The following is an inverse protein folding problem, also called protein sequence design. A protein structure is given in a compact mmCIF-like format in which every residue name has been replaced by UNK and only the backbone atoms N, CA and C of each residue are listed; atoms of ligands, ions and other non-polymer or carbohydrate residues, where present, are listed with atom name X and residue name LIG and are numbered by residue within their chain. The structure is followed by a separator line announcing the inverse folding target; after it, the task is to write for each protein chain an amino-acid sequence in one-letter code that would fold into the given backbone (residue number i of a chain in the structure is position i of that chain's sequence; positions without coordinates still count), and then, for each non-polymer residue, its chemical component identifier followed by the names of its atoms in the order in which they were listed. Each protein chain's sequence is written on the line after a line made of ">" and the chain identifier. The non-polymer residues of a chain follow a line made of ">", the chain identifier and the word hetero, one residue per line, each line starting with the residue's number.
data_IF_545433599829
#
_entry.id   IF_545433599829
#
_cell.length_a   1.000
_cell.length_b   1.000
_cell.length_c   1.000
_cell.angle_alpha   90.00
_cell.angle_beta   90.00
_cell.angle_gamma   90.00
#
_symmetry.space_group_name_H-M   'P 1'
#
loop_
_entity.id
_entity.type
_entity.pdbx_description
1 polymer ?
#
# COMPACT_ATOMS: atom_id res chain seq x y z
N UNK A 1 3.69 5.19 -16.18
CA UNK A 1 5.04 4.02 -16.56
C UNK A 1 5.94 4.20 -16.53
N UNK A 2 6.83 2.50 -16.25
CA UNK A 2 8.49 2.93 -16.00
C UNK A 2 9.18 4.01 -17.20
N UNK A 3 9.85 4.89 -16.07
CA UNK A 3 10.88 5.54 -17.21
C UNK A 3 12.33 4.76 -17.96
N UNK A 4 12.35 4.08 -17.09
CA UNK A 4 13.42 2.96 -18.07
C UNK A 4 13.06 1.85 -19.03
N UNK A 5 12.36 1.43 -18.51
CA UNK A 5 11.09 0.22 -19.50
C UNK A 5 9.70 0.73 -20.25
N UNK A 6 9.70 2.14 -20.83
CA UNK A 6 8.38 2.21 -21.15
C UNK A 6 7.30 0.94 -21.66
N UNK A 7 7.35 0.35 -22.04
CA UNK A 7 6.63 -0.82 -22.60
C UNK A 7 6.03 -1.30 -21.05
N UNK A 8 6.40 -1.11 -19.94
CA UNK A 8 5.72 -1.57 -18.47
C UNK A 8 5.37 -0.51 -17.60
N UNK A 9 4.11 -1.13 -16.72
CA UNK A 9 3.86 -0.80 -15.74
C UNK A 9 4.43 0.23 -14.65
N UNK A 10 4.60 1.38 -14.39
CA UNK A 10 5.80 1.89 -12.72
C UNK A 10 5.54 0.62 -11.76
N UNK A 11 6.93 0.34 -11.19
CA UNK A 11 6.47 -0.13 -9.73
C UNK A 11 5.72 -0.04 -8.79
N UNK A 12 6.11 1.74 -8.73
CA UNK A 12 5.08 2.26 -7.38
C UNK A 12 3.66 2.99 -7.11
N UNK A 13 2.93 2.26 -8.39
CA UNK A 13 1.90 3.17 -8.71
C UNK A 13 1.16 2.44 -10.16
N UNK A 14 1.24 1.78 -10.80
CA UNK A 14 0.97 1.33 -12.24
C UNK A 14 -0.45 2.25 -12.27
N UNK A 15 -1.43 1.68 -12.93
CA UNK A 15 -2.46 2.00 -13.40
C UNK A 15 -3.49 2.52 -11.83
N UNK A 16 -2.64 2.90 -10.97
CA UNK A 16 -4.08 2.97 -9.53
C UNK A 16 -4.15 1.51 -8.99
N UNK A 17 -4.34 2.56 -7.43
CA UNK A 17 -3.67 1.12 -6.63
C UNK A 17 -5.31 0.97 -5.67
N UNK A 18 -5.05 -0.62 -5.33
CA UNK A 18 -5.98 -1.33 -4.71
C UNK A 18 -5.98 -1.41 -3.42
N UNK A 19 -6.49 -2.30 -2.14
CA UNK A 19 -5.96 -2.87 -1.04
C UNK A 19 -7.01 -4.15 -0.61
N UNK A 20 -6.45 -5.06 -0.61
CA UNK A 20 -6.84 -6.63 0.23
C UNK A 20 -7.47 -6.41 1.43
N UNK A 21 -8.60 -7.04 2.04
CA UNK A 21 -8.83 -7.19 2.89
C UNK A 21 -7.72 -7.45 4.54
N UNK A 22 -6.88 -7.92 4.22
CA UNK A 22 -5.75 -7.99 5.19
C UNK A 22 -4.64 -6.04 5.39
N UNK A 23 -5.30 -5.28 4.45
CA UNK A 23 -4.39 -3.92 4.54
C UNK A 23 -3.02 -3.93 3.29
N UNK A 24 -3.16 -4.94 2.41
CA UNK A 24 -2.27 -5.10 1.55
C UNK A 24 -2.53 -4.08 0.43
N UNK A 25 -1.62 -3.30 -0.01
CA UNK A 25 -1.61 -2.55 -1.42
C UNK A 25 -1.03 -3.08 -2.46
N UNK A 26 -2.00 -2.87 -3.73
CA UNK A 26 -1.49 -3.81 -4.91
C UNK A 26 -1.99 -2.83 -6.11
N UNK A 27 -1.74 -2.66 -7.19
CA UNK A 27 -1.92 -2.04 -7.93
C UNK A 27 -2.85 -2.73 -9.20
N UNK A 28 -3.40 -2.00 -10.57
CA UNK A 28 -3.89 -2.64 -11.81
C UNK A 28 -2.41 -2.38 -12.66
N UNK A 29 -2.27 -3.50 -13.66
CA UNK A 29 -0.60 -3.47 -13.39
C UNK A 29 0.68 -4.38 -12.63
N UNK A 30 0.42 -4.36 -11.53
CA UNK A 30 1.19 -4.61 -10.51
C UNK A 30 0.49 -5.46 -9.40
N UNK A 31 1.11 -6.49 -9.54
CA UNK A 31 0.85 -7.92 -8.26
C UNK A 31 2.39 -8.29 -7.45
N UNK A 32 2.59 -7.54 -7.14
CA UNK A 32 3.54 -7.56 -6.06
C UNK A 32 5.09 -7.32 -7.10
N UNK A 33 5.83 -8.00 -7.37
CA UNK A 33 6.87 -7.87 -8.25
C UNK A 33 6.65 -7.96 -9.77
N UNK A 34 5.29 -8.96 -10.09
CA UNK A 34 4.74 -9.35 -11.13
C UNK A 34 4.48 -7.32 -11.90
N UNK A 35 5.39 -7.12 -13.09
CA UNK A 35 4.53 -5.72 -13.77
C UNK A 35 4.00 -6.41 -15.24
N UNK A 36 2.68 -5.91 -15.23
CA UNK A 36 1.86 -5.97 -16.41
C UNK A 36 3.00 -5.13 -18.02
N UNK A 37 2.80 -5.49 -18.82
CA UNK A 37 3.40 -4.98 -20.03
C UNK A 37 2.17 -3.92 -20.24
N UNK A 38 2.33 -2.81 -20.67
CA UNK A 38 1.34 -1.94 -21.32
C UNK A 38 1.00 -2.00 -22.69
N UNK A 39 -0.52 -2.52 -22.67
CA UNK A 39 -0.78 -3.04 -24.30
C UNK A 39 -2.35 -1.78 -24.23
N UNK A 40 -2.03 -1.14 -23.80
CA UNK A 40 -3.41 0.38 -23.74
C UNK A 40 -4.70 -0.27 -22.61
N UNK A 41 -4.21 -1.71 -21.92
CA UNK A 41 -5.16 -2.41 -21.44
C UNK A 41 -6.19 -1.49 -20.48
N UNK A 42 -5.47 -0.54 -19.72
CA UNK A 42 -6.15 0.20 -18.82
C UNK A 42 -6.24 1.60 -19.08
N UNK A 43 -6.53 2.02 -20.87
CA UNK A 43 -6.55 3.68 -20.93
C UNK A 43 -7.84 4.46 -20.67
N UNK A 44 -8.89 3.01 -19.72
CA UNK A 44 -9.91 3.65 -19.20
C UNK A 44 -9.96 4.83 -17.53
N UNK A 45 -11.04 5.12 -17.47
CA UNK A 45 -11.31 6.12 -16.12
C UNK A 45 -12.21 4.95 -15.68
N UNK A 46 -11.47 4.78 -13.76
CA UNK A 46 -12.12 3.95 -13.29
C UNK A 46 -11.79 4.85 -12.17
N UNK A 47 -12.82 4.09 -10.73
CA UNK A 47 -12.51 4.27 -9.31
C UNK A 47 -11.26 3.65 -9.05
N UNK A 48 -10.08 3.97 -8.03
CA UNK A 48 -9.39 3.59 -7.64
C UNK A 48 -9.68 3.94 -5.69
N UNK A 49 -8.53 2.95 -4.96
CA UNK A 49 -8.31 2.71 -3.48
C UNK A 49 -7.37 4.27 -3.16
N UNK A 50 -6.15 4.14 -3.66
CA UNK A 50 -5.23 4.96 -3.99
C UNK A 50 -4.61 5.39 -5.18
N UNK A 51 -4.02 6.46 -5.52
CA UNK A 51 -3.26 6.73 -6.13
C UNK A 51 -1.97 7.00 -5.41
N UNK A 52 -0.87 7.01 -7.05
CA UNK A 52 0.97 6.97 -6.25
C UNK A 52 1.23 8.49 -5.95
N UNK A 53 1.95 9.01 -4.98
CA UNK A 53 2.63 10.09 -5.04
C UNK A 53 3.03 10.68 -6.15
N UNK A 54 3.77 10.08 -7.00
CA UNK A 54 4.42 9.84 -8.09
C UNK A 54 3.36 11.22 -9.51
N UNK A 55 2.11 11.34 -8.97
CA UNK A 55 1.15 11.60 -9.43
C UNK A 55 -0.04 11.74 -8.93
N UNK A 56 -0.29 12.31 -8.13
CA UNK A 56 -1.54 12.40 -6.83
C UNK A 56 -2.19 13.62 -7.33
N UNK A 57 -3.24 14.29 -7.39
CA UNK A 57 -3.86 15.44 -7.48
C UNK A 57 -5.07 15.55 -6.57
N UNK A 58 -5.33 16.25 -5.70
CA UNK A 58 -6.40 16.66 -4.93
C UNK A 58 -6.94 17.61 -4.69
N UNK A 59 -8.30 18.12 -4.23
CA UNK A 59 -8.89 19.30 -3.83
C UNK A 59 -7.81 19.70 -2.88
N UNK A 60 -7.41 20.99 -2.90
CA UNK A 60 -7.25 21.67 -1.71
C UNK A 60 -8.05 21.88 -0.30
N UNK A 61 -8.88 21.93 -0.52
CA UNK A 61 -9.54 21.42 0.56
C UNK A 61 -10.31 20.47 1.33
N UNK A 62 -10.17 19.03 0.39
CA UNK A 62 -9.81 17.77 1.14
C UNK A 62 -8.79 17.49 1.95
N UNK A 63 -7.38 18.17 1.11
CA UNK A 63 -6.22 17.97 1.75
C UNK A 63 -6.00 18.63 2.88
N UNK A 64 -6.47 20.24 3.56
CA UNK A 64 -6.49 20.75 4.40
C UNK A 64 -7.29 19.82 5.44
N UNK A 65 -8.41 19.63 5.12
CA UNK A 65 -9.46 18.37 5.97
C UNK A 65 -9.02 17.67 6.73
N UNK A 66 -8.19 16.54 6.12
CA UNK A 66 -7.22 15.60 6.00
C UNK A 66 -5.95 16.08 6.68
N UNK A 67 -5.38 17.40 7.64
CA UNK A 67 -4.27 17.66 7.62
C UNK A 67 -3.16 17.37 6.83
N UNK A 68 -3.32 17.28 5.67
CA UNK A 68 -2.65 16.64 4.90
C UNK A 68 -1.71 15.28 5.02
N UNK A 69 -0.52 15.03 4.59
CA UNK A 69 0.62 13.49 5.21
C UNK A 69 0.62 13.76 6.25
N UNK A 70 0.56 12.25 7.05
CA UNK A 70 1.26 11.99 8.16
C UNK A 70 2.91 11.82 8.20
N UNK A 71 3.49 13.04 8.64
CA UNK A 71 4.66 13.21 9.09
C UNK A 71 5.33 11.62 9.97
N UNK A 72 4.32 11.03 10.39
CA UNK A 72 5.42 9.66 11.12
C UNK A 72 5.50 8.89 10.36
N UNK A 73 4.73 8.66 8.66
CA UNK A 73 5.33 7.88 8.45
C UNK A 73 6.29 7.85 7.61
N UNK A 74 7.61 9.36 7.73
CA UNK A 74 8.00 9.74 6.73
C UNK A 74 8.64 9.69 5.22
N UNK A 75 8.35 8.19 4.82
CA UNK A 75 8.14 7.92 3.29
C UNK A 75 7.71 6.54 3.61
N UNK A 76 7.11 6.12 2.48
CA UNK A 76 6.42 4.73 1.68
C UNK A 76 5.06 4.92 2.72
N UNK A 77 3.70 4.71 1.82
CA UNK A 77 2.46 4.68 2.15
C UNK A 77 1.72 5.59 2.91
N UNK A 78 2.57 7.08 3.21
CA UNK A 78 2.07 8.46 3.34
C UNK A 78 0.72 8.89 2.41
N UNK A 79 0.94 8.42 1.35
CA UNK A 79 -0.17 8.46 0.65
C UNK A 79 -1.12 7.34 0.42
N UNK A 80 -1.04 6.38 0.12
CA UNK A 80 -2.06 5.52 1.00
C UNK A 80 -2.96 5.50 2.20
N UNK A 81 -2.24 6.03 2.92
CA UNK A 81 -2.73 6.47 4.07
C UNK A 81 -3.80 7.89 4.05
N UNK A 82 -3.14 8.78 3.31
CA UNK A 82 -4.21 9.81 2.75
C UNK A 82 -4.96 9.56 2.07
N UNK A 83 -5.20 8.65 1.19
CA UNK A 83 -6.26 8.00 0.48
C UNK A 83 -7.29 7.49 1.07
N UNK A 84 -6.57 6.69 1.73
CA UNK A 84 -7.65 6.26 3.02
C UNK A 84 -8.15 6.48 3.80
N UNK A 85 -7.45 7.67 4.06
CA UNK A 85 -8.43 8.69 5.52
C UNK A 85 -9.65 9.38 4.64
N UNK A 86 -9.06 9.66 3.32
CA UNK A 86 -10.41 10.35 2.67
C UNK A 86 -10.85 9.72 2.33
N UNK A 87 -11.61 8.42 1.55
CA UNK A 87 -12.15 7.59 1.43
C UNK A 87 -13.10 7.50 3.00
N UNK A 88 -12.32 7.50 3.84
CA UNK A 88 -13.32 6.89 5.21
C UNK A 88 -14.18 7.98 5.76
N UNK A 89 -14.01 8.89 5.08
CA UNK A 89 -14.51 10.31 5.11
C UNK A 89 -15.69 10.68 3.44
N UNK A 90 -15.47 9.21 2.83
CA UNK A 90 -16.99 9.04 1.84
C UNK A 90 -16.10 9.79 0.23
N UNK A 91 -15.01 10.33 0.45
CA UNK A 91 -14.25 10.67 -0.65
C UNK A 91 -13.68 9.76 -1.84
N UNK A 92 -13.87 9.85 -2.72
CA UNK A 92 -13.57 8.83 -4.31
C UNK A 92 -12.15 9.57 -4.81
N UNK A 93 -11.25 8.20 -4.86
CA UNK A 93 -10.63 8.90 -5.74
C UNK A 93 -10.71 7.82 -7.61
N UNK A 94 -10.07 8.63 -8.24
CA UNK A 94 -10.55 7.94 -9.82
C UNK A 94 -8.77 8.37 -10.39
N UNK A 95 -8.42 7.09 -11.15
CA UNK A 95 -7.24 6.84 -12.22
C UNK A 95 -8.08 7.21 -13.40
N UNK A 96 -7.06 7.94 -14.14
CA UNK A 96 -7.41 8.55 -15.12
C UNK A 96 -6.34 8.06 -16.62
N UNK A 97 -6.73 7.00 -17.46
CA UNK A 97 -6.18 5.89 -17.88
C UNK A 97 -5.73 7.28 -19.53
N UNK A 98 -6.29 8.37 -19.58
CA UNK A 98 -5.78 9.15 -20.80
C UNK A 98 -4.98 10.50 -20.62
N UNK A 99 -3.84 9.76 -19.54
CA UNK A 99 -2.77 11.16 -19.19
C UNK A 99 -1.90 10.15 -18.57
N UNK A 100 -0.72 10.09 -19.20
CA UNK A 100 0.49 9.22 -18.66
C UNK A 100 1.90 10.40 -18.15
N UNK A 101 2.44 9.79 -17.08
CA UNK A 101 3.58 10.10 -16.42
C UNK A 101 4.11 8.97 -16.23
N UNK A 102 5.60 9.03 -16.81
CA UNK A 102 6.74 8.34 -16.96
C UNK A 102 6.99 8.86 -15.05
N UNK A 103 7.85 7.54 -14.59
CA UNK A 103 8.54 8.17 -13.48
C UNK A 103 9.59 7.37 -13.03
N UNK A 104 10.53 7.35 -12.12
CA UNK A 104 12.00 7.21 -12.20
C UNK A 104 11.94 6.22 -11.12
N UNK A 105 11.35 5.57 -10.70
CA UNK A 105 11.33 4.46 -9.47
C UNK A 105 12.71 4.48 -9.10
N UNK A 106 12.99 4.25 -7.66
CA UNK A 106 14.13 3.55 -6.98
C UNK A 106 14.45 4.36 -6.84
N UNK A 107 14.86 5.97 -6.98
CA UNK A 107 15.93 6.97 -6.44
C UNK A 107 16.37 7.17 -4.88
N UNK A 108 15.07 6.87 -4.13
CA UNK A 108 15.11 7.43 -2.60
C UNK A 108 15.86 6.34 -1.78
N UNK A 109 15.31 5.19 -2.15
CA UNK A 109 15.41 3.59 -1.72
C UNK A 109 15.57 2.77 -2.47
N UNK A 110 16.76 1.93 -3.18
CA UNK A 110 16.81 0.40 -3.72
C UNK A 110 15.99 -0.54 -3.24
N UNK A 111 15.11 -1.72 -3.98
CA UNK A 111 14.56 -2.20 -3.46
C UNK A 111 15.15 -3.26 -2.60
N UNK A 112 17.03 -3.56 -1.89
CA UNK A 112 17.22 -4.14 -1.67
C UNK A 112 18.00 -3.49 0.14
N UNK A 113 17.02 -2.30 0.14
CA UNK A 113 17.45 -1.89 1.14
C UNK A 113 16.53 -1.94 2.35
N UNK A 114 17.34 -2.37 3.73
CA UNK A 114 16.62 -2.90 5.35
C UNK A 114 15.54 -1.43 5.93
N UNK A 115 16.48 -0.43 4.98
CA UNK A 115 15.46 0.67 5.97
C UNK A 115 13.96 0.59 4.82
N UNK A 116 13.80 0.42 3.69
CA UNK A 116 12.46 0.52 2.78
C UNK A 116 12.03 -1.09 2.72
N UNK A 117 12.19 -1.87 3.94
CA UNK A 117 11.32 -3.54 4.52
C UNK A 117 10.98 -2.44 5.61
N UNK A 118 12.30 -1.96 6.05
CA UNK A 118 11.39 -1.58 8.21
C UNK A 118 10.34 -0.68 8.14
N UNK A 119 10.59 0.43 6.91
CA UNK A 119 9.58 1.44 6.86
C UNK A 119 8.27 0.59 6.01
N UNK A 120 8.18 -0.26 5.10
CA UNK A 120 6.70 -0.94 4.80
C UNK A 120 6.17 -1.58 5.80
N UNK A 121 6.97 -2.12 6.42
CA UNK A 121 6.08 -3.37 7.50
C UNK A 121 5.50 -2.46 8.44
N UNK A 122 6.37 -0.92 8.69
CA UNK A 122 5.86 -0.50 10.12
C UNK A 122 4.49 0.11 9.77
N UNK A 123 4.95 0.76 8.71
CA UNK A 123 3.43 1.71 7.90
C UNK A 123 2.32 1.23 7.37
N UNK A 124 2.87 -0.25 7.23
CA UNK A 124 1.71 -1.12 6.88
C UNK A 124 0.63 -1.50 7.78
N UNK A 125 1.03 -1.98 9.36
CA UNK A 125 0.82 -1.78 10.29
C UNK A 125 0.07 -0.08 11.16
N UNK A 126 1.03 0.64 10.50
CA UNK A 126 0.37 2.06 11.15
C UNK A 126 -0.90 2.81 10.01
N UNK A 127 -1.39 2.34 8.92
CA UNK A 127 -2.08 2.35 8.19
C UNK A 127 -3.35 1.72 7.89
N UNK A 128 -3.83 0.54 9.10
CA UNK A 128 -4.39 -0.65 9.25
C UNK A 128 -4.87 -0.21 10.91
N UNK A 129 -3.87 0.62 11.72
CA UNK A 129 -4.21 1.00 13.18
C UNK A 129 -5.10 2.38 13.07
N UNK A 130 -4.99 3.00 11.95
CA UNK A 130 -5.67 4.31 11.35
C UNK A 130 -7.01 3.80 10.76
N UNK A 131 -6.92 3.11 9.99
CA UNK A 131 -7.76 3.12 8.75
C UNK A 131 -9.20 1.91 8.67
N UNK A 132 -8.18 0.53 9.44
CA UNK A 132 -9.02 -0.36 9.37
C UNK A 132 -10.26 -0.50 9.98
N UNK A 133 -11.52 -1.02 9.82
CA UNK A 133 -12.90 -0.77 10.98
C UNK A 133 -12.79 -1.60 12.05
N UNK A 134 -13.32 -0.81 13.18
CA UNK A 134 -12.78 -1.62 14.40
C UNK A 134 -12.62 -2.91 14.78
N UNK A 135 -14.39 -3.23 14.20
CA UNK A 135 -14.36 -4.74 14.39
C UNK A 135 -13.81 -5.82 13.79
N UNK A 136 -12.77 -5.00 12.92
CA UNK A 136 -11.84 -6.18 11.44
C UNK A 136 -10.46 -6.13 12.39
N UNK A 137 -9.95 -4.79 13.16
CA UNK A 137 -8.90 -4.23 13.43
C UNK A 137 -8.17 -5.67 14.23
N UNK A 138 -8.50 -6.03 15.82
CA UNK A 138 -7.65 -6.80 16.38
C UNK A 138 -6.93 -8.47 15.37
N UNK A 139 -8.22 -9.08 14.76
CA UNK A 139 -7.96 -9.72 13.75
C UNK A 139 -7.03 -9.46 12.47
N UNK A 140 -7.21 -8.69 11.95
CA UNK A 140 -6.30 -8.19 10.68
C UNK A 140 -4.42 -7.69 11.50
N UNK A 141 -4.19 -6.60 12.21
CA UNK A 141 -3.26 -6.67 13.09
C UNK A 141 -2.81 -8.26 13.16
N UNK A 142 -3.59 -9.28 14.32
CA UNK A 142 -2.80 -10.20 14.39
C UNK A 142 -2.43 -11.08 13.57
N UNK A 143 -3.01 -11.33 11.80
CA UNK A 143 -2.94 -12.02 11.44
C UNK A 143 -1.61 -11.41 10.36
N UNK A 144 -1.81 -10.12 9.90
CA UNK A 144 -0.31 -9.17 9.71
C UNK A 144 1.12 -9.34 10.30
N UNK A 145 0.98 -9.93 11.74
CA UNK A 145 2.18 -10.11 12.58
C UNK A 145 2.20 -11.53 12.61
N UNK A 146 1.80 -12.56 12.33
CA UNK A 146 1.44 -13.68 11.69
C UNK A 146 2.20 -14.03 9.84
N UNK A 147 1.62 -13.38 9.07
CA UNK A 147 2.08 -12.99 7.77
C UNK A 147 3.73 -12.32 7.56
N UNK A 148 4.15 -11.56 8.29
CA UNK A 148 5.12 -10.69 8.39
C UNK A 148 6.09 -11.43 9.25
N UNK A 149 5.80 -12.99 10.05
CA UNK A 149 6.73 -13.97 10.98
C UNK A 149 7.23 -14.41 9.53
N UNK A 150 6.30 -15.12 8.62
CA UNK A 150 6.47 -15.91 7.56
C UNK A 150 7.51 -15.12 5.97
N UNK A 151 7.12 -14.03 6.26
CA UNK A 151 8.04 -13.03 5.31
C UNK A 151 9.47 -13.12 5.66
N UNK A 152 9.10 -12.94 7.23
CA UNK A 152 10.62 -12.92 8.24
C UNK A 152 11.54 -14.23 8.06
N UNK A 153 10.60 -15.63 7.89
CA UNK A 153 11.86 -16.12 7.52
C UNK A 153 12.25 -16.74 6.34
N UNK A 154 11.37 -16.40 5.44
CA UNK A 154 10.81 -16.45 3.99
C UNK A 154 12.80 -15.68 3.65
N UNK A 155 13.00 -14.29 3.82
CA UNK A 155 13.88 -13.66 3.97
C UNK A 155 15.40 -14.79 4.59
N UNK A 156 15.40 -14.88 5.90
CA UNK A 156 16.49 -15.46 6.10
C UNK A 156 16.63 -17.05 5.22
N UNK A 157 15.79 -17.71 4.65
CA UNK A 157 15.77 -19.17 3.64
C UNK A 157 16.77 -18.12 2.42
N UNK A 158 16.57 -17.02 2.00
CA UNK A 158 16.96 -16.45 0.68
C UNK A 158 18.40 -15.85 1.17
N UNK A 159 18.93 -16.07 2.44
CA UNK A 159 20.18 -15.67 3.05
C UNK A 159 19.77 -14.34 3.15
N UNK A 160 19.32 -13.46 3.36
CA UNK A 160 19.10 -12.16 3.73
C UNK A 160 18.51 -11.79 5.09
N UNK A 161 19.40 -12.14 6.09
CA UNK A 161 18.86 -11.97 7.93
C UNK A 161 18.51 -10.83 7.77
N UNK A 162 19.47 -9.27 6.90
CA UNK A 162 19.14 -8.20 7.88
C UNK A 162 18.00 -8.18 7.25
N UNK A 163 17.04 -8.06 6.67
CA UNK A 163 15.42 -7.42 5.89
C UNK A 163 14.18 -8.71 7.29
N UNK A 164 14.98 -9.59 7.95
CA UNK A 164 14.12 -9.80 9.12
C UNK A 164 14.67 -9.33 10.33
N UNK A 165 15.34 -8.77 10.73
CA UNK A 165 15.99 -7.82 11.39
C UNK A 165 15.26 -6.41 11.20
N UNK A 166 15.28 -5.68 10.33
CA UNK A 166 14.35 -4.72 9.73
C UNK A 166 12.65 -5.38 10.13
N UNK A 167 12.18 -6.36 9.28
CA UNK A 167 10.82 -6.56 9.78
C UNK A 167 10.63 -6.58 11.78
N UNK A 168 11.53 -7.24 12.02
CA UNK A 168 11.76 -7.15 13.74
C UNK A 168 11.67 -5.79 14.48
N UNK A 169 12.81 -4.80 13.93
CA UNK A 169 12.59 -3.75 14.20
C UNK A 169 11.56 -2.62 13.70
N UNK A 170 10.37 -2.95 12.95
CA UNK A 170 9.44 -2.21 12.25
C UNK A 170 8.30 -2.54 13.27
N UNK A 171 8.42 -3.84 14.03
CA UNK A 171 7.25 -4.22 15.05
C UNK A 171 7.22 -4.05 16.43
N UNK A 172 9.11 -3.57 16.60
CA UNK A 172 9.15 -2.73 18.35
C UNK A 172 8.57 -1.48 17.73
N UNK A 173 9.08 -1.00 16.74
CA UNK A 173 8.45 0.34 16.30
C UNK A 173 6.83 0.90 16.18
N UNK A 174 6.54 -0.40 16.07
CA UNK A 174 5.01 -0.26 15.96
C UNK A 174 4.81 -0.36 17.31
N UNK A 175 4.90 -0.83 18.25
CA UNK A 175 4.37 -1.67 19.33
C UNK A 175 4.58 0.06 20.09
N UNK A 176 5.80 0.34 20.11
CA UNK A 176 5.80 2.12 20.53
C UNK A 176 5.29 2.96 20.31
N UNK A 177 4.74 3.24 19.45
CA UNK A 177 3.81 3.97 18.76
C UNK A 177 2.08 3.70 18.35
N UNK A 178 2.13 2.95 18.98
CA UNK A 178 0.39 2.14 18.49
C UNK A 178 -0.14 3.17 19.63
N UNK A 179 0.03 3.13 20.64
CA UNK A 179 -0.74 4.46 21.23
C UNK A 179 -1.22 5.63 20.57
N UNK A 180 0.19 6.18 19.58
CA UNK A 180 0.01 7.76 18.58
C UNK A 180 -0.83 6.96 17.82
N UNK A 181 -0.61 6.09 17.01
CA UNK A 181 -1.76 5.47 15.64
C UNK A 181 -3.27 5.48 16.48
N UNK A 182 -3.31 4.60 17.44
CA UNK A 182 -5.12 4.60 18.08
C UNK A 182 -5.38 6.03 18.34
N UNK A 183 -4.71 6.99 18.66
CA UNK A 183 -4.97 8.47 18.91
C UNK A 183 -5.61 9.06 17.30
N UNK A 184 -4.55 8.92 16.47
CA UNK A 184 -4.72 9.37 15.21
C UNK A 184 -6.12 8.52 14.19
N UNK A 185 -6.63 7.52 14.53
CA UNK A 185 -7.32 6.74 14.53
C UNK A 185 -9.01 7.46 14.44
N UNK A 186 -9.30 8.42 15.85
CA UNK A 186 -10.42 9.08 16.44
C UNK A 186 -11.02 10.06 15.09
N UNK A 187 -10.22 10.52 14.17
CA UNK A 187 -10.10 12.01 13.38
C UNK A 187 -10.92 11.18 12.44
N UNK A 188 -11.07 9.98 11.83
CA UNK A 188 -12.69 9.35 11.06
C UNK A 188 -12.97 8.15 11.86
N UNK A 189 -14.26 9.40 12.80
CA UNK A 189 -14.79 7.89 13.62
C UNK A 189 -15.54 6.93 12.54
N UNK A 190 -16.32 7.18 11.60
CA UNK A 190 -16.60 6.15 10.38
C UNK A 190 -15.97 5.47 9.95
N UNK A 191 -15.65 4.18 9.91
CA UNK A 191 -14.57 3.90 8.47
C UNK A 191 -15.13 2.63 7.59
N UNK A 192 -14.92 2.80 6.47
CA UNK A 192 -16.07 2.20 5.39
C UNK A 192 -15.47 0.86 5.67
N UNK A 193 -16.54 0.26 5.63
CA UNK A 193 -16.94 -1.17 5.93
C UNK A 193 -15.81 -2.06 4.70
N UNK A 194 -16.58 -1.87 3.34
CA UNK A 194 -15.35 -2.51 2.06
C UNK A 194 -14.83 -1.51 1.52
N UNK A 195 -13.78 -1.43 1.80
CA UNK A 195 -12.42 -0.76 1.82
C UNK A 195 -11.67 -2.09 0.92
N UNK A 196 -12.06 -2.82 0.65
CA UNK A 196 -10.87 -3.82 0.15
C UNK A 196 -11.57 -4.32 -1.57
N UNK A 197 -10.53 -4.65 -2.83
CA UNK A 197 -11.00 -5.14 -3.66
C UNK A 197 -11.17 -6.54 -3.65
N UNK A 198 -10.43 -7.28 -3.00
CA UNK A 198 -10.07 -8.76 -2.90
C UNK A 198 -9.65 -9.81 -1.24
N UNK A 199 -10.10 -10.77 -1.54
CA UNK A 199 -9.29 -10.85 0.17
C UNK A 199 -8.20 -11.51 -0.15
N UNK A 200 -7.08 -11.57 0.52
CA UNK A 200 -6.02 -11.96 0.66
C UNK A 200 -4.92 -11.84 -0.56
N UNK A 201 -4.42 -10.86 -0.82
CA UNK A 201 -3.53 -10.77 -2.70
C UNK A 201 -2.20 -11.91 -2.18
N UNK A 202 -1.88 -11.98 -0.76
CA UNK A 202 -0.68 -12.76 -0.80
C UNK A 202 -0.70 -14.11 -0.99
N UNK A 203 -2.54 -14.46 -0.55
CA UNK A 203 -2.48 -15.94 -0.91
C UNK A 203 -2.88 -16.09 -2.66
N UNK A 204 -3.55 -15.08 -3.19
CA UNK A 204 -4.53 -15.21 -4.75
C UNK A 204 -2.89 -15.36 -5.78
N UNK A 205 -1.72 -14.60 -4.98
CA UNK A 205 -0.22 -14.40 -5.29
C UNK A 205 0.93 -15.78 -5.53
N UNK A 206 0.62 -15.75 -4.44
CA UNK A 206 2.19 -16.77 -3.89
C UNK A 206 1.64 -17.93 -4.16
N UNK A 207 -0.09 -18.39 -3.86
CA UNK A 207 -0.40 -19.94 -3.69
C UNK A 207 -0.99 -20.65 -4.80
N UNK A 208 -2.14 -19.31 -5.24
CA UNK A 208 -3.00 -19.29 -6.92
C UNK A 208 -1.77 -19.23 -7.97
N UNK A 209 -1.04 -18.61 -8.14
CA UNK A 209 0.06 -18.33 -9.12
C UNK A 209 -0.64 -16.97 -9.81
N UNK A 210 -1.20 -15.98 -9.63
CA UNK A 210 -2.01 -15.01 -9.73
C UNK A 210 -1.16 -14.14 -10.18
N UNK A 211 -0.95 -13.17 -11.34
CA UNK A 211 0.10 -12.24 -11.74
C UNK A 211 0.00 -11.07 -12.19
N UNK A 212 -1.48 -11.21 -12.69
CA UNK A 212 -2.14 -10.17 -13.50
C UNK A 212 -3.04 -9.69 -12.80
N UNK A 213 -3.78 -8.62 -12.48
CA UNK A 213 -4.74 -7.66 -12.00
C UNK A 213 -5.92 -8.31 -12.40
N UNK A 214 -6.61 -8.79 -13.77
CA UNK A 214 -7.35 -9.24 -14.27
C UNK A 214 -7.69 -10.69 -13.60
N UNK A 215 -6.66 -10.98 -13.44
CA UNK A 215 -6.21 -12.74 -12.59
C UNK A 215 -6.76 -13.26 -11.34
N UNK A 216 -6.98 -11.55 -10.27
CA UNK A 216 -7.85 -11.48 -9.35
C UNK A 216 -8.93 -11.82 -9.08
N UNK A 217 -9.66 -12.40 -8.37
CA UNK A 217 -10.73 -13.02 -7.97
C UNK A 217 -10.81 -11.87 -6.32
#
# INVERSE_FOLDING_TARGET
>A
LDYKNKAYFEYAGAAGGFIDFLGYPFCRGRIFMSLEKDTHQFDNIIPIFWASGACLCIKSAVYHQLNGFDEDYFAHQEEIDLCWRAHNLGYKAQYVGTSTVYHIGGATLREENPTKTFLNFRNSLYSIVKNVPKRYLFLIVLSRLLLDAIAGLKFIIELRPIHTWAIINAHFSFYSNFSMMAKKRKQSPKKTIHYYKCIGIVWNHFVLGRQTFSSIK
#
